data_IF_041148909971
#
_entry.id   IF_041148909971
#
_cell.length_a   1.000
_cell.length_b   1.000
_cell.length_c   1.000
_cell.angle_alpha   90.00
_cell.angle_beta   90.00
_cell.angle_gamma   90.00
#
_symmetry.space_group_name_H-M   'P 1'
#
loop_
_entity.id
_entity.type
_entity.pdbx_description
1 polymer ?
#
# COMPACT_ATOMS: atom_id res chain seq x y z
N UNK A 1 -30.84 31.63 -4.50
CA UNK A 1 -31.33 30.80 -4.00
C UNK A 1 -31.71 29.82 -4.71
N UNK A 2 -31.57 28.40 -4.46
CA UNK A 2 -32.64 27.51 -5.27
C UNK A 2 -33.15 26.68 -4.26
N UNK A 3 -34.43 26.97 -4.29
CA UNK A 3 -35.53 25.98 -3.55
C UNK A 3 -35.41 24.73 -3.74
N UNK A 4 -35.56 24.43 -5.24
CA UNK A 4 -35.71 23.01 -5.71
C UNK A 4 -34.66 22.37 -5.57
N UNK A 5 -33.24 22.74 -5.39
CA UNK A 5 -32.35 22.05 -4.95
C UNK A 5 -32.08 21.49 -3.33
N UNK A 6 -32.83 22.37 -2.50
CA UNK A 6 -32.44 22.34 -0.93
C UNK A 6 -33.97 21.24 -0.36
N UNK A 7 -34.77 21.09 -1.70
CA UNK A 7 -35.82 20.54 -1.39
C UNK A 7 -35.59 18.78 -1.86
N UNK A 8 -34.75 19.02 -2.60
CA UNK A 8 -33.92 17.80 -2.99
C UNK A 8 -33.14 17.09 -2.48
N UNK A 9 -32.57 18.05 -1.56
CA UNK A 9 -31.53 17.51 -0.84
C UNK A 9 -32.17 16.92 0.94
N UNK A 10 -33.52 17.00 1.03
CA UNK A 10 -34.15 17.16 1.93
C UNK A 10 -34.80 16.02 1.79
N UNK A 11 -35.65 15.50 0.70
CA UNK A 11 -35.85 14.37 -0.10
C UNK A 11 -34.72 13.32 -0.09
N UNK A 12 -33.82 13.63 -0.18
CA UNK A 12 -32.65 12.28 -0.59
C UNK A 12 -32.28 12.11 1.35
N UNK A 13 -32.04 13.07 2.09
CA UNK A 13 -31.82 12.55 3.68
C UNK A 13 -33.55 11.99 4.10
N UNK A 14 -34.40 11.64 3.55
CA UNK A 14 -35.68 10.90 3.95
C UNK A 14 -35.81 9.82 3.03
N UNK A 15 -34.73 9.56 2.42
CA UNK A 15 -34.86 8.23 1.51
C UNK A 15 -33.68 7.21 2.18
N UNK A 16 -32.54 7.72 3.10
CA UNK A 16 -32.34 7.27 4.13
C UNK A 16 -30.53 7.78 4.19
N UNK A 17 -30.09 7.59 5.18
CA UNK A 17 -28.95 7.99 5.64
C UNK A 17 -27.81 6.89 5.00
N UNK A 18 -26.12 7.72 4.84
CA UNK A 18 -24.92 6.72 4.75
C UNK A 18 -25.09 5.88 5.62
N UNK A 19 -24.20 4.85 5.75
CA UNK A 19 -23.49 4.04 6.58
C UNK A 19 -22.41 4.44 6.97
N UNK A 20 -22.25 4.33 8.13
CA UNK A 20 -21.32 4.99 9.20
C UNK A 20 -20.24 4.27 9.46
N UNK A 21 -20.12 3.28 9.10
CA UNK A 21 -18.83 1.89 9.71
C UNK A 21 -18.02 1.45 8.63
N UNK A 22 -18.00 2.56 7.32
CA UNK A 22 -16.89 3.07 6.89
C UNK A 22 -15.68 2.87 7.01
N UNK A 23 -14.87 2.17 6.62
CA UNK A 23 -13.34 2.64 6.97
C UNK A 23 -13.35 3.86 6.51
N UNK A 24 -11.99 4.30 7.21
CA UNK A 24 -11.33 5.78 7.34
C UNK A 24 -10.26 6.00 5.97
N UNK A 25 -9.99 6.89 5.56
CA UNK A 25 -8.20 6.73 4.55
C UNK A 25 -7.10 5.85 5.17
N UNK A 26 -6.98 6.52 5.82
CA UNK A 26 -6.00 5.82 6.79
C UNK A 26 -6.04 4.30 6.70
N UNK A 27 -7.22 3.74 7.57
CA UNK A 27 -7.56 2.26 7.77
C UNK A 27 -7.25 1.66 6.43
N UNK A 28 -8.23 2.35 5.60
CA UNK A 28 -8.00 1.53 4.03
C UNK A 28 -7.06 1.46 3.44
N UNK A 29 -5.93 2.49 3.33
CA UNK A 29 -4.56 2.49 3.10
C UNK A 29 -4.03 1.76 3.75
N UNK A 30 -3.61 1.51 5.17
CA UNK A 30 -3.00 0.16 6.24
C UNK A 30 -3.41 -0.35 6.18
N UNK A 31 -4.87 -1.72 5.61
CA UNK A 31 -5.38 -2.49 4.99
C UNK A 31 -4.93 -3.24 3.88
N UNK A 32 -4.62 -1.96 2.96
CA UNK A 32 -4.02 -2.20 1.44
C UNK A 32 -2.30 -2.67 1.59
N UNK A 33 -1.64 -2.15 2.66
CA UNK A 33 -0.34 -2.17 2.45
C UNK A 33 -0.36 -3.76 3.40
N UNK A 34 -1.13 -4.05 4.62
CA UNK A 34 -1.43 -5.28 5.13
C UNK A 34 -1.26 -6.69 4.18
N UNK A 35 -2.33 -6.03 3.27
CA UNK A 35 -3.10 -7.45 2.10
C UNK A 35 -1.36 -7.53 1.69
N UNK A 36 -0.93 -6.55 1.06
CA UNK A 36 0.23 -6.60 0.21
C UNK A 36 1.34 -7.59 0.99
N UNK A 37 1.69 -7.37 2.03
CA UNK A 37 2.39 -8.12 3.06
C UNK A 37 2.13 -9.70 2.81
N UNK A 38 0.82 -9.60 2.20
CA UNK A 38 0.72 -11.60 2.37
C UNK A 38 1.51 -12.05 1.18
N UNK A 39 1.87 -11.10 0.08
CA UNK A 39 2.19 -11.86 -1.36
C UNK A 39 4.11 -11.96 -0.90
N UNK A 40 4.23 -11.47 0.33
CA UNK A 40 5.98 -11.25 0.53
C UNK A 40 6.12 -13.29 0.82
N UNK A 41 7.61 -13.49 -0.15
CA UNK A 41 8.14 -14.71 0.44
C UNK A 41 8.96 -14.96 1.36
N UNK A 42 9.30 -13.93 2.11
CA UNK A 42 9.89 -13.83 3.59
C UNK A 42 9.51 -14.99 4.37
N UNK A 43 10.21 -15.72 4.95
CA UNK A 43 9.89 -16.88 5.68
C UNK A 43 9.34 -16.71 7.54
N UNK A 44 10.33 -15.18 7.55
CA UNK A 44 10.75 -14.78 9.05
C UNK A 44 9.56 -12.98 9.00
N UNK A 45 9.58 -12.79 8.20
CA UNK A 45 8.95 -11.10 8.15
C UNK A 45 8.36 -10.69 7.18
N UNK A 46 7.18 -10.31 7.08
CA UNK A 46 6.49 -10.26 6.00
C UNK A 46 5.60 -8.51 6.16
N UNK A 47 6.20 -7.64 5.17
CA UNK A 47 5.79 -6.12 5.21
C UNK A 47 5.78 -5.66 3.95
N UNK A 48 4.28 -4.78 4.51
CA UNK A 48 3.85 -4.15 2.99
C UNK A 48 3.28 -2.57 2.83
N UNK A 49 3.53 -1.73 1.79
CA UNK A 49 3.51 -0.60 1.56
C UNK A 49 2.43 -0.09 0.65
N UNK A 50 1.90 1.11 0.57
CA UNK A 50 1.14 1.22 0.05
C UNK A 50 1.48 3.04 -0.06
N UNK A 51 1.82 3.31 -1.84
CA UNK A 51 1.90 5.00 -1.63
C UNK A 51 0.61 5.15 -2.35
N UNK A 52 0.29 6.52 -1.43
CA UNK A 52 -1.06 7.25 -2.00
C UNK A 52 -0.92 9.07 -2.27
N UNK A 53 -1.41 8.94 -3.24
CA UNK A 53 -1.41 10.18 -3.91
C UNK A 53 -1.71 11.51 -2.65
N UNK A 54 -1.30 12.72 -2.52
CA UNK A 54 -1.97 13.76 -1.99
C UNK A 54 -3.41 14.02 -2.05
N UNK A 55 -4.50 13.23 -3.23
CA UNK A 55 -5.93 12.88 -3.39
C UNK A 55 -6.28 11.16 -3.05
N UNK A 56 -5.66 10.96 -2.34
CA UNK A 56 -6.15 10.04 -1.72
C UNK A 56 -6.08 8.41 -3.05
N UNK A 57 -5.49 8.86 -3.76
CA UNK A 57 -5.17 7.70 -5.44
C UNK A 57 -3.99 6.71 -4.79
N UNK A 58 -4.32 5.56 -4.98
CA UNK A 58 -3.15 4.64 -4.64
C UNK A 58 -2.56 4.43 -6.04
N UNK A 59 -1.33 4.66 -6.21
CA UNK A 59 -0.03 5.29 -6.99
C UNK A 59 0.69 4.38 -6.95
N UNK A 60 1.36 3.62 -5.86
CA UNK A 60 1.68 2.07 -6.09
C UNK A 60 1.88 0.72 -4.70
N UNK A 61 2.25 -0.18 -4.90
CA UNK A 61 2.19 -0.87 -3.45
C UNK A 61 3.52 -1.84 -3.82
N UNK A 62 4.35 -2.15 -2.53
CA UNK A 62 5.01 -2.85 -2.79
C UNK A 62 5.28 -4.01 -1.19
N UNK A 63 5.88 -5.19 -1.67
CA UNK A 63 6.13 -5.71 -0.13
C UNK A 63 7.75 -6.24 -0.03
N UNK A 64 8.17 -6.14 1.16
CA UNK A 64 9.57 -6.91 1.05
C UNK A 64 10.00 -8.27 0.12
N UNK A 65 11.07 -8.24 -0.70
CA UNK A 65 11.09 -9.32 -1.24
C UNK A 65 12.73 -9.23 -2.10
N UNK A 66 12.82 -10.62 -3.11
CA UNK A 66 13.73 -10.29 -3.94
C UNK A 66 14.25 -9.67 -4.97
N UNK A 67 15.02 -9.05 -5.14
CA UNK A 67 15.26 -8.18 -5.97
C UNK A 67 14.34 -8.47 -7.57
N UNK A 68 13.83 -7.64 -8.77
CA UNK A 68 13.65 -8.37 -10.04
C UNK A 68 14.27 -9.09 -10.64
N UNK A 69 13.82 -9.86 -11.22
CA UNK A 69 15.23 -10.71 -12.37
C UNK A 69 15.71 -11.63 -11.20
N UNK A 70 15.47 -11.90 -9.72
CA UNK A 70 16.32 -12.94 -8.91
C UNK A 70 14.97 -14.45 -9.22
N UNK A 71 15.21 -15.29 -9.13
CA UNK A 71 14.54 -16.04 -8.49
C UNK A 71 14.49 -16.46 -7.32
N UNK A 72 12.95 -16.75 -6.99
CA UNK A 72 12.61 -17.05 -5.54
C UNK A 72 13.44 -17.86 -4.62
N UNK A 73 13.32 -19.21 -5.66
CA UNK A 73 13.36 -20.51 -5.00
C UNK A 73 14.90 -20.55 -5.13
N UNK A 74 15.65 -19.31 -5.53
CA UNK A 74 17.37 -19.96 -5.18
C UNK A 74 17.82 -18.30 -4.68
N UNK A 75 16.31 -17.12 -3.98
CA UNK A 75 17.16 -16.44 -3.29
C UNK A 75 17.51 -17.26 -1.36
N UNK A 76 18.71 -16.25 -1.07
CA UNK A 76 19.05 -17.21 0.51
C UNK A 76 17.93 -15.83 1.63
N UNK A 77 17.00 -16.58 1.79
CA UNK A 77 15.74 -16.20 2.70
C UNK A 77 16.63 -16.71 4.51
N UNK A 78 17.68 -17.04 4.40
CA UNK A 78 17.76 -17.12 5.78
C UNK A 78 18.34 -16.33 6.52
N UNK A 79 17.89 -16.20 8.15
CA UNK A 79 18.98 -15.16 8.89
C UNK A 79 19.80 -14.74 9.38
N UNK A 80 20.25 -16.80 9.95
CA UNK A 80 21.14 -16.83 10.52
C UNK A 80 22.40 -17.42 9.42
N UNK A 81 23.41 -17.83 10.08
CA UNK A 81 24.85 -18.37 9.17
C UNK A 81 25.33 -16.80 8.42
N UNK A 82 26.12 -17.45 7.18
CA UNK A 82 27.55 -16.55 6.78
C UNK A 82 26.61 -15.27 6.00
N UNK A 83 27.04 -14.48 6.15
CA UNK A 83 25.98 -13.05 5.56
C UNK A 83 25.73 -13.16 4.18
N UNK A 84 26.80 -13.89 3.13
CA UNK A 84 26.41 -14.05 1.82
C UNK A 84 25.24 -14.78 1.69
N UNK A 85 24.94 -15.63 2.46
CA UNK A 85 23.88 -16.57 2.42
C UNK A 85 23.18 -16.71 3.05
N UNK A 86 22.58 -15.25 3.48
CA UNK A 86 21.16 -14.81 4.08
C UNK A 86 20.93 -13.84 3.18
N UNK A 87 19.53 -13.48 3.58
CA UNK A 87 18.69 -12.52 2.99
C UNK A 87 19.25 -10.94 2.84
N UNK A 88 20.06 -10.44 4.06
CA UNK A 88 20.43 -9.40 4.08
C UNK A 88 20.88 -8.51 3.19
N UNK A 89 22.23 -8.94 2.57
CA UNK A 89 22.89 -7.77 1.50
C UNK A 89 21.66 -7.58 -0.34
N UNK A 90 20.74 -8.83 0.39
CA UNK A 90 20.32 -8.88 -1.35
C UNK A 90 18.52 -8.18 -1.53
N UNK A 91 17.70 -8.44 -0.17
CA UNK A 91 16.52 -8.08 0.22
C UNK A 91 16.13 -6.93 -0.56
N UNK A 92 15.00 -6.65 -0.81
CA UNK A 92 14.66 -5.41 -1.38
C UNK A 92 13.57 -4.93 -0.12
N UNK A 93 13.44 -3.86 0.74
CA UNK A 93 11.91 -3.68 1.54
C UNK A 93 11.22 -3.10 0.82
N UNK A 94 10.18 -2.80 1.64
CA UNK A 94 8.81 -2.63 0.73
C UNK A 94 8.41 -1.42 0.17
N UNK A 95 8.81 -0.39 0.97
CA UNK A 95 8.82 0.73 0.38
C UNK A 95 9.86 1.01 -0.94
N UNK A 96 10.69 0.25 -0.58
CA UNK A 96 11.78 0.67 -1.85
C UNK A 96 11.30 0.32 -2.70
N UNK A 97 10.38 -1.17 -3.04
CA UNK A 97 9.76 -1.99 -3.93
C UNK A 97 8.56 -0.80 -5.07
N UNK A 98 7.97 -0.56 -3.45
CA UNK A 98 6.77 0.07 -4.04
C UNK A 98 7.04 1.66 -5.05
N UNK A 99 8.40 2.31 -4.80
CA UNK A 99 8.85 3.25 -5.05
C UNK A 99 9.31 2.78 -6.26
N UNK A 100 10.29 1.46 -6.49
CA UNK A 100 10.38 1.23 -8.06
C UNK A 100 9.59 0.95 -8.86
N UNK A 101 8.72 0.71 -8.04
CA UNK A 101 7.12 0.06 -8.97
C UNK A 101 6.05 1.03 -9.77
N UNK A 102 6.67 2.05 -9.26
CA UNK A 102 5.44 3.27 -9.61
C UNK A 102 5.95 3.83 -11.29
N UNK A 103 4.97 3.78 -11.93
CA UNK A 103 5.05 4.47 -13.57
C UNK A 103 4.58 5.64 -13.72
N UNK A 104 3.70 6.15 -13.07
CA UNK A 104 3.60 7.49 -13.34
C UNK A 104 4.29 8.66 -13.09
N UNK A 105 4.23 9.84 -12.59
CA UNK A 105 4.70 10.76 -13.02
C UNK A 105 5.58 11.31 -11.93
N UNK A 106 6.55 12.48 -11.31
CA UNK A 106 7.64 13.10 -10.64
C UNK A 106 6.05 13.35 -9.69
N UNK A 107 5.49 14.54 -10.34
CA UNK A 107 4.81 15.41 -10.13
C UNK A 107 3.38 14.75 -8.91
N UNK A 108 2.99 13.87 -9.70
CA UNK A 108 1.82 12.97 -8.94
C UNK A 108 2.67 12.51 -7.40
N UNK A 109 4.09 11.81 -7.43
CA UNK A 109 4.63 11.36 -6.31
C UNK A 109 5.14 12.38 -5.64
N UNK A 110 5.82 14.01 -5.74
CA UNK A 110 5.40 14.92 -4.67
C UNK A 110 4.21 14.97 -3.60
N UNK A 111 4.80 14.89 -2.70
CA UNK A 111 3.33 15.10 -1.31
C UNK A 111 2.71 14.13 -1.15
N UNK A 112 2.87 12.74 -1.77
CA UNK A 112 2.58 11.69 -1.85
C UNK A 112 3.02 10.76 -0.25
N UNK A 113 1.87 10.14 0.40
CA UNK A 113 1.99 9.64 1.58
C UNK A 113 2.35 8.05 1.26
N UNK A 114 3.11 7.14 2.32
CA UNK A 114 3.24 5.94 2.30
C UNK A 114 2.76 5.52 3.53
N UNK A 115 2.20 4.32 3.42
CA UNK A 115 1.70 3.60 4.87
C UNK A 115 2.40 2.04 4.90
N UNK A 116 3.05 1.85 5.88
CA UNK A 116 3.87 0.75 5.78
C UNK A 116 3.49 -0.03 7.24
N UNK A 117 3.10 -1.48 6.89
CA UNK A 117 2.55 -2.17 7.25
C UNK A 117 4.05 -3.23 8.18
N UNK A 118 4.57 -3.10 9.55
CA UNK A 118 5.54 -4.13 10.13
C UNK A 118 5.13 -5.00 10.75
#
# INVERSE_FOLDING_TARGET
>A
MNNEFEKWQEKCKESGNKRNDYLTWDEYFMAIAKLSSKRSKDPNTQVGACIVSNDNRILSIGYNGAPNGFEDENFPWARDGEKIYTKYPYVCHAEMNAILNYRGTKKEFENAKIYVDL
#
